data_IF_352317873302
#
_entry.id   IF_352317873302
#
_cell.length_a   1.000
_cell.length_b   1.000
_cell.length_c   1.000
_cell.angle_alpha   90.00
_cell.angle_beta   90.00
_cell.angle_gamma   90.00
#
_symmetry.space_group_name_H-M   'P 1'
#
loop_
_entity.id
_entity.type
_entity.pdbx_description
1 polymer ?
#
# COMPACT_ATOMS: atom_id res chain seq x y z
N UNK A 1 -6.16 16.01 -9.16
CA UNK A 1 -6.31 14.21 -9.46
C UNK A 1 -4.92 13.09 -9.70
N UNK A 2 -4.86 12.69 -8.67
CA UNK A 2 -3.58 12.15 -8.69
C UNK A 2 -3.31 10.60 -9.34
N UNK A 3 -4.66 9.62 -9.31
CA UNK A 3 -4.69 8.45 -10.14
C UNK A 3 -4.65 8.84 -11.56
N UNK A 4 -3.99 8.12 -12.66
CA UNK A 4 -4.56 7.87 -13.76
C UNK A 4 -5.99 7.15 -14.25
N UNK A 5 -6.75 7.77 -15.09
CA UNK A 5 -8.42 7.65 -15.11
C UNK A 5 -8.10 6.01 -15.22
N UNK A 6 -6.83 5.50 -16.05
CA UNK A 6 -7.34 4.30 -16.85
C UNK A 6 -7.14 3.08 -15.24
N UNK A 7 -6.29 4.22 -14.61
CA UNK A 7 -5.92 2.53 -13.57
C UNK A 7 -6.93 1.69 -12.78
N UNK A 8 -6.22 0.46 -12.60
CA UNK A 8 -7.09 -0.65 -11.99
C UNK A 8 -6.82 -0.72 -10.60
N UNK A 9 -7.89 -0.61 -9.74
CA UNK A 9 -7.91 -0.51 -8.14
C UNK A 9 -6.84 -1.15 -7.61
N UNK A 10 -6.26 -2.63 -7.82
CA UNK A 10 -5.37 -3.27 -7.84
C UNK A 10 -4.21 -2.74 -8.50
N UNK A 11 -4.07 -1.28 -8.99
CA UNK A 11 -2.22 -1.11 -9.18
C UNK A 11 -2.23 0.59 -8.54
N UNK A 12 -3.08 0.29 -7.87
CA UNK A 12 -3.46 2.31 -7.20
C UNK A 12 -2.10 2.15 -6.52
N UNK A 13 -1.86 1.19 -5.58
CA UNK A 13 -0.90 0.96 -4.49
C UNK A 13 0.63 1.06 -5.09
N UNK A 14 0.67 0.22 -6.33
CA UNK A 14 2.04 0.19 -6.85
C UNK A 14 2.66 1.32 -7.64
N UNK A 15 1.36 2.49 -7.81
CA UNK A 15 1.61 3.65 -8.82
C UNK A 15 2.01 4.60 -7.62
N UNK A 16 1.11 4.57 -6.31
CA UNK A 16 1.53 5.04 -5.08
C UNK A 16 3.38 5.62 -5.15
N UNK A 17 3.44 3.55 -4.93
CA UNK A 17 4.87 3.68 -4.44
C UNK A 17 6.19 4.36 -5.48
N UNK A 18 5.53 4.52 -6.47
CA UNK A 18 6.29 5.37 -7.84
C UNK A 18 6.66 6.62 -7.16
N UNK A 19 5.54 7.26 -6.04
CA UNK A 19 5.82 8.59 -6.02
C UNK A 19 6.09 9.31 -4.61
N UNK A 20 5.67 7.93 -3.80
CA UNK A 20 6.12 8.19 -2.31
C UNK A 20 6.64 6.83 -1.71
N UNK A 21 8.07 7.35 -0.99
CA UNK A 21 8.44 5.94 -0.40
C UNK A 21 8.14 5.14 0.59
N UNK A 22 6.80 5.90 1.01
CA UNK A 22 6.06 5.33 2.22
C UNK A 22 4.54 5.41 2.47
N UNK A 23 3.78 4.95 3.12
CA UNK A 23 1.93 4.79 3.44
C UNK A 23 2.01 4.29 5.07
N UNK A 24 0.77 5.24 5.11
CA UNK A 24 0.39 4.45 6.80
C UNK A 24 -0.92 3.68 6.27
N UNK A 25 -0.59 2.46 6.65
CA UNK A 25 -2.18 1.20 7.04
C UNK A 25 -2.68 1.86 8.28
N UNK A 26 -3.98 2.36 7.76
CA UNK A 26 -5.21 2.56 8.40
C UNK A 26 -5.99 1.33 9.09
N UNK A 27 -5.87 0.37 7.93
CA UNK A 27 -6.72 -0.66 8.57
C UNK A 27 -7.19 -1.76 9.88
N UNK A 28 -6.44 -1.36 10.19
CA UNK A 28 -5.74 -1.84 11.68
C UNK A 28 -7.02 -1.54 12.99
N UNK A 29 -8.11 -0.29 11.90
CA UNK A 29 -9.09 0.06 12.79
C UNK A 29 -10.26 -0.64 12.37
N UNK A 30 -10.82 -1.48 11.24
CA UNK A 30 -11.78 -2.43 10.76
C UNK A 30 -11.77 -3.63 10.62
N UNK A 31 -10.64 -4.20 9.80
CA UNK A 31 -9.72 -5.38 9.47
C UNK A 31 -8.77 -5.29 9.41
N UNK A 32 -8.14 -6.86 10.40
CA UNK A 32 -6.81 -6.99 10.35
C UNK A 32 -6.53 -7.09 9.08
N UNK A 33 -5.55 -6.64 8.26
CA UNK A 33 -4.87 -6.89 7.02
C UNK A 33 -4.16 -8.25 7.46
N UNK A 34 -4.69 -8.79 6.36
CA UNK A 34 -4.45 -10.66 6.84
C UNK A 34 -2.48 -10.72 5.59
N UNK A 35 -1.61 -11.45 6.76
CA UNK A 35 -0.19 -11.25 6.86
C UNK A 35 -0.27 -11.50 5.01
N UNK A 36 -0.93 -12.64 4.19
CA UNK A 36 -0.83 -12.88 2.96
C UNK A 36 -0.54 -11.65 1.93
N UNK A 37 -1.43 -10.62 2.56
CA UNK A 37 -1.87 -9.12 1.78
C UNK A 37 -0.78 -8.50 1.75
N UNK A 38 -0.07 -8.01 3.31
CA UNK A 38 0.67 -7.44 3.51
C UNK A 38 2.37 -7.70 2.43
N UNK A 39 2.11 -9.12 2.56
CA UNK A 39 3.23 -9.99 1.75
C UNK A 39 3.47 -9.76 0.46
N UNK A 40 2.07 -9.39 -0.75
CA UNK A 40 1.78 -9.55 -1.60
C UNK A 40 2.07 -7.83 -2.04
N UNK A 41 1.91 -7.09 -1.09
CA UNK A 41 2.54 -5.66 -1.31
C UNK A 41 3.67 -5.61 -1.08
N UNK A 42 4.69 -5.71 -0.43
CA UNK A 42 6.04 -6.10 -0.44
C UNK A 42 6.74 -6.53 -1.33
N UNK A 43 5.91 -7.67 -1.71
CA UNK A 43 6.44 -8.11 -3.84
C UNK A 43 6.13 -7.76 -4.51
N UNK A 44 5.54 -6.27 -4.36
CA UNK A 44 5.22 -5.17 -5.46
C UNK A 44 5.81 -4.12 -5.33
N UNK A 45 6.19 -3.90 -4.47
CA UNK A 45 7.07 -2.68 -4.13
C UNK A 45 8.41 -2.48 -4.23
N UNK A 46 9.46 -1.30 -4.30
CA UNK A 46 10.68 -1.15 -4.01
C UNK A 46 11.07 -1.82 -2.87
N UNK A 47 12.60 -1.78 -2.62
CA UNK A 47 12.77 -2.31 -0.97
C UNK A 47 12.88 -1.32 -0.38
N UNK A 48 13.18 0.03 -1.02
CA UNK A 48 13.06 1.16 -0.01
C UNK A 48 11.90 1.61 0.56
N UNK A 49 10.67 1.08 0.11
CA UNK A 49 9.20 1.45 0.32
C UNK A 49 9.45 0.96 2.32
N UNK A 50 8.49 1.33 2.68
CA UNK A 50 8.26 1.53 4.13
C UNK A 50 6.67 1.55 4.26
N UNK A 51 5.92 0.21 4.86
CA UNK A 51 5.02 0.59 5.75
C UNK A 51 4.90 0.58 6.98
N UNK A 52 4.31 1.82 7.72
CA UNK A 52 3.63 2.40 8.70
C UNK A 52 2.68 1.60 9.39
N UNK A 53 2.49 1.01 10.26
CA UNK A 53 1.00 0.66 10.39
C UNK A 53 0.57 1.11 12.00
N UNK A 54 -0.39 1.74 11.90
CA UNK A 54 -1.02 2.15 13.38
C UNK A 54 -1.31 1.39 13.65
N UNK A 55 -0.61 1.44 15.25
CA UNK A 55 -1.32 0.48 15.95
C UNK A 55 -1.85 1.45 16.96
N UNK A 56 -3.05 0.90 17.81
CA UNK A 56 -3.54 1.57 19.32
C UNK A 56 -3.41 0.56 20.29
#
# INVERSE_FOLDING_TARGET
MFYPFELKSADYLSYYATHFNATEINSSFYHFTMAKTIQKWLSLMPDSFRFAAKFH
#
